data_IF_508175064436
#
_entry.id   IF_508175064436
#
_cell.length_a   1.000
_cell.length_b   1.000
_cell.length_c   1.000
_cell.angle_alpha   90.00
_cell.angle_beta   90.00
_cell.angle_gamma   90.00
#
_symmetry.space_group_name_H-M   'P 1'
#
loop_
_entity.id
_entity.type
_entity.pdbx_description
1 polymer ?
#
# COMPACT_ATOMS: atom_id res chain seq x y z
N UNK A 1 12.07 -34.75 -0.24
CA UNK A 1 11.34 -34.40 -1.13
C UNK A 1 11.41 -33.17 -1.10
N UNK A 2 11.48 -32.27 0.22
CA UNK A 2 11.80 -30.86 -0.22
C UNK A 2 13.22 -31.38 -0.95
N UNK A 3 14.58 -31.81 -0.72
CA UNK A 3 15.05 -31.51 -1.68
C UNK A 3 15.21 -31.85 -3.04
N UNK A 4 14.37 -32.29 -3.34
CA UNK A 4 13.96 -32.68 -4.79
C UNK A 4 13.58 -31.39 -5.31
N UNK A 5 12.19 -30.68 -4.56
CA UNK A 5 11.39 -29.85 -5.43
C UNK A 5 12.40 -28.41 -5.04
N UNK A 6 13.75 -28.25 -4.45
CA UNK A 6 14.44 -27.28 -3.93
C UNK A 6 15.40 -27.37 -5.45
N UNK A 7 15.81 -28.62 -6.23
CA UNK A 7 16.86 -28.88 -7.56
C UNK A 7 15.64 -28.52 -8.68
N UNK A 8 14.74 -28.81 -8.65
CA UNK A 8 13.58 -28.28 -9.69
C UNK A 8 13.55 -26.61 -9.80
N UNK A 9 13.03 -26.08 -8.34
CA UNK A 9 13.14 -24.87 -8.46
C UNK A 9 14.40 -23.92 -8.76
N UNK A 10 15.43 -24.18 -8.83
CA UNK A 10 16.65 -23.96 -9.22
C UNK A 10 17.13 -24.41 -10.79
N UNK A 11 16.74 -25.77 -11.77
CA UNK A 11 16.54 -25.59 -12.60
C UNK A 11 15.74 -24.69 -13.56
N UNK A 12 14.66 -23.89 -13.05
CA UNK A 12 13.58 -23.24 -13.48
C UNK A 12 14.14 -21.92 -13.38
N UNK A 13 14.55 -21.23 -12.23
CA UNK A 13 15.08 -19.78 -11.63
C UNK A 13 16.92 -19.63 -10.93
N UNK A 14 17.67 -20.21 -12.24
CA UNK A 14 19.32 -20.23 -11.71
C UNK A 14 19.21 -18.41 -11.52
N UNK A 15 18.62 -17.56 -10.81
CA UNK A 15 19.21 -15.98 -10.37
C UNK A 15 18.97 -16.27 -9.02
N UNK A 16 17.67 -16.93 -8.33
CA UNK A 16 17.77 -17.67 -6.91
C UNK A 16 18.54 -17.47 -6.15
N UNK A 17 18.90 -16.55 -5.34
CA UNK A 17 19.96 -16.44 -4.48
C UNK A 17 19.54 -17.54 -3.13
N UNK A 18 20.73 -18.26 -2.49
CA UNK A 18 19.95 -19.33 -0.93
C UNK A 18 19.29 -18.09 -0.15
N UNK A 19 18.72 -18.24 0.77
CA UNK A 19 18.18 -17.51 1.69
C UNK A 19 18.20 -18.36 2.90
N UNK A 20 18.85 -17.80 4.08
CA UNK A 20 19.32 -18.54 5.19
C UNK A 20 17.82 -18.38 5.81
N UNK A 21 16.70 -19.26 5.74
CA UNK A 21 15.89 -19.54 6.57
C UNK A 21 14.91 -19.91 6.11
N UNK A 22 14.41 -21.63 6.04
CA UNK A 22 13.44 -22.21 5.34
C UNK A 22 12.01 -22.23 4.81
N UNK A 23 11.84 -21.09 5.89
CA UNK A 23 9.94 -21.17 6.47
C UNK A 23 9.91 -19.78 5.06
N UNK A 24 10.71 -18.20 5.00
CA UNK A 24 10.78 -18.19 3.79
C UNK A 24 10.88 -18.52 2.73
N UNK A 25 11.46 -19.52 2.19
CA UNK A 25 11.66 -20.22 0.67
C UNK A 25 10.20 -19.98 0.01
N UNK A 26 9.53 -20.91 0.89
CA UNK A 26 8.15 -21.02 -0.36
C UNK A 26 6.91 -20.00 -0.42
N UNK A 27 7.08 -18.92 0.55
CA UNK A 27 6.60 -17.33 0.23
C UNK A 27 7.15 -16.24 -0.84
N UNK A 28 8.77 -16.71 -0.22
CA UNK A 28 9.41 -15.97 -1.22
C UNK A 28 9.53 -16.32 -2.85
N UNK A 29 9.32 -17.86 -2.74
CA UNK A 29 9.15 -18.65 -4.10
C UNK A 29 7.94 -18.20 -5.21
N UNK A 30 6.44 -18.38 -4.16
CA UNK A 30 4.99 -17.42 -4.71
C UNK A 30 5.28 -15.81 -4.93
N UNK A 31 5.93 -15.57 -4.01
CA UNK A 31 6.43 -14.12 -4.26
C UNK A 31 7.08 -13.37 -5.46
N UNK A 32 8.08 -13.88 -5.58
CA UNK A 32 8.73 -14.07 -6.67
C UNK A 32 8.16 -14.46 -8.02
N UNK A 33 7.50 -15.63 -7.94
CA UNK A 33 6.97 -16.33 -8.96
C UNK A 33 5.54 -15.04 -9.85
N UNK A 34 5.12 -15.08 -8.76
CA UNK A 34 3.73 -14.21 -9.39
C UNK A 34 4.43 -12.75 -9.94
N UNK A 35 5.77 -12.41 -9.10
CA UNK A 35 6.62 -11.26 -9.95
C UNK A 35 7.00 -11.65 -11.47
N UNK A 36 7.42 -12.58 -11.41
CA UNK A 36 7.55 -13.45 -12.71
C UNK A 36 6.15 -13.43 -14.11
N UNK A 37 5.58 -13.96 -13.48
CA UNK A 37 4.29 -14.35 -14.17
C UNK A 37 3.78 -12.90 -14.63
N UNK A 38 3.55 -11.89 -13.49
CA UNK A 38 3.29 -10.55 -13.57
C UNK A 38 3.91 -9.88 -14.61
N UNK A 39 5.26 -10.62 -14.88
CA UNK A 39 5.84 -9.42 -15.87
C UNK A 39 5.72 -10.03 -17.47
N UNK A 40 4.50 -9.16 -17.89
CA UNK A 40 4.16 -8.40 -19.10
C UNK A 40 4.93 -7.57 -19.90
N UNK A 41 5.10 -7.22 -20.87
CA UNK A 41 5.59 -6.30 -21.44
C UNK A 41 5.46 -4.81 -20.76
N UNK A 42 6.59 -4.32 -20.91
CA UNK A 42 7.45 -3.31 -19.51
C UNK A 42 6.56 -2.39 -18.89
N UNK A 43 5.52 -1.69 -19.68
CA UNK A 43 4.86 -0.99 -19.13
C UNK A 43 3.20 -1.16 -18.00
N UNK A 44 2.92 -2.67 -18.08
CA UNK A 44 1.98 -2.71 -17.69
C UNK A 44 2.23 -3.09 -16.22
N UNK A 45 3.65 -3.87 -15.44
CA UNK A 45 3.71 -4.07 -14.15
C UNK A 45 4.37 -2.18 -13.57
N UNK A 46 4.91 -1.60 -14.56
CA UNK A 46 4.76 -0.21 -13.83
C UNK A 46 3.46 0.58 -13.29
N UNK A 47 2.23 0.30 -14.15
CA UNK A 47 0.93 1.12 -13.71
C UNK A 47 0.31 0.55 -12.44
N UNK A 48 0.99 -1.44 -12.30
CA UNK A 48 0.36 -1.71 -11.04
C UNK A 48 0.94 -1.37 -9.68
N UNK A 49 2.87 -1.42 -10.18
CA UNK A 49 3.40 -1.20 -9.10
C UNK A 49 3.32 0.59 -8.17
N UNK A 50 3.06 1.51 -9.68
CA UNK A 50 2.85 2.82 -9.40
C UNK A 50 1.67 2.99 -8.67
N UNK A 51 1.06 3.30 -7.04
CA UNK A 51 0.13 3.18 -6.68
C UNK A 51 -0.84 4.80 -7.35
N UNK A 52 -0.37 5.88 -8.03
CA UNK A 52 -0.82 6.64 -8.92
C UNK A 52 -1.23 6.65 -10.06
N UNK A 53 -0.88 5.87 -10.69
CA UNK A 53 -0.75 5.26 -12.06
C UNK A 53 -2.17 4.14 -11.54
N UNK A 54 -1.94 3.13 -11.12
CA UNK A 54 -2.96 1.84 -10.32
C UNK A 54 -4.06 2.56 -9.81
N UNK A 55 -4.02 3.86 -9.45
CA UNK A 55 -5.72 4.12 -8.80
C UNK A 55 -6.26 4.66 -10.03
N UNK A 56 -5.38 5.69 -10.59
CA UNK A 56 -6.16 6.29 -11.68
C UNK A 56 -6.79 5.49 -12.69
N UNK A 57 -6.01 4.53 -13.14
CA UNK A 57 -6.40 2.95 -13.82
C UNK A 57 -8.07 2.62 -13.91
N UNK A 58 -7.74 1.56 -12.29
CA UNK A 58 -8.70 1.62 -11.49
C UNK A 58 -10.16 2.86 -11.74
N UNK A 59 -9.85 3.80 -11.18
CA UNK A 59 -10.71 5.19 -11.29
C UNK A 59 -11.36 4.95 -12.75
N UNK A 60 -10.77 5.04 -13.60
CA UNK A 60 -11.02 5.29 -15.37
C UNK A 60 -11.67 4.28 -15.53
N UNK A 61 -12.02 2.77 -14.77
CA UNK A 61 -12.65 1.80 -15.35
C UNK A 61 -13.97 1.48 -14.42
N UNK A 62 -14.31 2.48 -13.66
CA UNK A 62 -14.96 2.68 -12.59
C UNK A 62 -15.07 2.33 -11.38
N UNK A 63 -14.03 1.53 -10.82
CA UNK A 63 -13.87 0.99 -9.74
C UNK A 63 -13.32 2.15 -8.11
N UNK A 64 -14.25 2.13 -7.45
CA UNK A 64 -14.25 3.02 -6.81
C UNK A 64 -12.27 3.62 -5.80
N UNK A 65 -11.79 3.91 -5.80
CA UNK A 65 -10.50 4.16 -5.14
C UNK A 65 -10.82 5.48 -4.60
N UNK A 66 -9.90 5.64 -2.99
CA UNK A 66 -9.57 6.85 -2.14
C UNK A 66 -9.56 7.44 -3.23
N UNK A 67 -9.62 8.92 -3.52
CA UNK A 67 -9.53 10.07 -4.05
C UNK A 67 -8.26 10.79 -3.71
N UNK A 68 -6.87 11.05 -4.50
CA UNK A 68 -5.94 11.39 -4.48
C UNK A 68 -5.73 12.71 -4.79
N UNK A 69 -5.68 13.77 -3.56
CA UNK A 69 -5.95 15.22 -3.46
C UNK A 69 -4.43 16.13 -4.31
N UNK A 70 -3.47 15.16 -3.22
CA UNK A 70 -1.82 15.62 -3.77
C UNK A 70 -1.22 14.68 -3.75
N UNK A 71 -0.39 14.64 -5.07
CA UNK A 71 1.33 14.56 -5.14
C UNK A 71 2.14 15.29 -4.46
N UNK A 72 3.11 14.80 -3.90
CA UNK A 72 4.02 15.52 -3.53
C UNK A 72 5.74 14.97 -4.17
N UNK A 73 6.43 15.64 -4.12
CA UNK A 73 7.78 15.72 -5.07
C UNK A 73 8.50 16.87 -5.19
N UNK A 74 9.72 16.65 -4.53
CA UNK A 74 10.99 17.72 -4.58
C UNK A 74 10.43 18.70 -3.94
N UNK A 75 10.22 19.14 -2.91
CA UNK A 75 9.20 19.96 -1.90
C UNK A 75 8.20 21.35 -2.99
N UNK A 76 7.63 20.12 -3.53
CA UNK A 76 6.15 21.27 -4.17
C UNK A 76 4.89 19.84 -3.77
N UNK A 77 4.15 19.94 -4.20
CA UNK A 77 3.01 19.80 -4.02
C UNK A 77 1.80 20.00 -5.48
N UNK A 78 1.44 18.91 -6.54
CA UNK A 78 0.35 19.04 -6.83
C UNK A 78 -0.41 18.74 -6.62
N UNK A 79 -1.77 19.42 -6.83
CA UNK A 79 -3.19 19.18 -7.01
C UNK A 79 -3.78 18.15 -7.97
N UNK A 80 -4.97 17.08 -7.98
CA UNK A 80 -5.59 16.99 -9.01
C UNK A 80 -6.30 17.67 -9.57
N UNK A 81 -6.62 18.58 -9.01
CA UNK A 81 -6.71 20.64 -10.88
C UNK A 81 -5.68 20.93 -11.42
N UNK A 82 -4.54 20.53 -10.90
CA UNK A 82 -3.38 21.38 -11.54
C UNK A 82 -3.01 22.30 -10.76
N UNK A 83 -3.47 22.62 -9.52
CA UNK A 83 -2.86 23.59 -8.45
C UNK A 83 -1.48 22.96 -7.84
N UNK A 84 -0.46 24.04 -7.76
CA UNK A 84 0.65 23.14 -7.11
C UNK A 84 1.34 24.87 -6.16
N UNK A 85 1.67 23.88 -4.80
CA UNK A 85 2.23 24.45 -3.82
C UNK A 85 3.46 24.42 -3.23
N UNK A 86 4.27 24.91 -2.61
CA UNK A 86 5.30 24.87 -2.36
C UNK A 86 5.05 23.50 -0.70
N UNK A 87 5.84 22.68 -0.02
CA UNK A 87 5.40 21.75 0.68
C UNK A 87 4.99 22.65 2.49
N UNK A 88 5.43 23.62 2.53
CA UNK A 88 5.17 23.92 3.77
C UNK A 88 3.94 24.78 3.62
N UNK A 89 3.21 25.02 2.46
CA UNK A 89 2.16 25.26 2.54
C UNK A 89 1.23 24.45 2.51
N UNK A 90 1.37 23.50 1.92
CA UNK A 90 0.57 21.82 1.92
C UNK A 90 1.00 21.80 3.29
N UNK A 91 1.76 21.76 3.75
CA UNK A 91 2.07 20.84 5.43
C UNK A 91 0.30 21.94 6.10
N UNK A 92 0.49 23.23 6.19
CA UNK A 92 -0.77 24.25 6.99
C UNK A 92 -1.84 23.95 6.88
N UNK A 93 -2.03 23.57 5.31
CA UNK A 93 -3.19 23.29 4.76
C UNK A 93 -3.93 21.44 5.26
N UNK A 94 -3.08 20.59 5.26
CA UNK A 94 -3.70 19.37 5.81
C UNK A 94 -3.45 19.18 7.78
N UNK A 95 -3.10 20.48 8.09
CA UNK A 95 -3.34 20.54 9.75
C UNK A 95 -4.66 20.08 9.93
N UNK A 96 -5.57 20.76 9.27
CA UNK A 96 -7.32 20.44 9.33
C UNK A 96 -7.67 19.08 8.27
N UNK A 97 -8.39 18.35 9.06
CA UNK A 97 -9.14 17.44 8.62
C UNK A 97 -8.29 16.01 8.31
N UNK A 98 -8.86 15.36 8.01
CA UNK A 98 -8.31 13.46 7.36
C UNK A 98 -8.11 12.82 5.99
N UNK A 99 -6.71 12.45 6.32
CA UNK A 99 -5.64 12.54 5.03
C UNK A 99 -5.09 11.07 5.43
N UNK A 100 -5.23 10.20 4.78
CA UNK A 100 -4.11 9.34 4.73
C UNK A 100 -3.00 9.28 3.10
N UNK A 101 -1.49 9.46 4.26
CA UNK A 101 -0.21 9.57 3.41
C UNK A 101 0.16 8.27 3.16
N UNK A 102 0.95 8.34 2.05
CA UNK A 102 1.54 7.12 1.95
C UNK A 102 2.56 7.46 0.92
N UNK A 103 3.48 6.34 0.89
CA UNK A 103 4.74 6.23 -0.30
C UNK A 103 3.75 5.87 -1.72
N UNK A 104 4.07 6.48 -3.10
CA UNK A 104 4.02 6.24 -4.34
C UNK A 104 4.00 4.88 -5.09
N UNK A 105 5.60 4.38 -4.54
CA UNK A 105 6.42 3.17 -4.55
C UNK A 105 6.42 2.71 -3.05
N UNK A 106 6.23 1.70 -2.79
CA UNK A 106 6.83 0.67 -1.85
C UNK A 106 5.57 -0.29 -1.17
N UNK A 107 5.88 -1.45 -0.86
CA UNK A 107 4.79 -2.75 0.07
C UNK A 107 5.10 -2.40 1.76
N UNK A 108 3.99 -3.02 1.93
CA UNK A 108 3.65 -3.76 3.48
C UNK A 108 3.40 -2.28 4.27
N UNK A 109 2.88 -1.08 3.86
CA UNK A 109 2.58 -0.15 4.93
C UNK A 109 3.77 0.82 5.02
N UNK A 110 4.88 0.88 4.76
CA UNK A 110 6.38 1.01 5.20
C UNK A 110 5.60 2.96 4.36
N UNK A 111 6.63 3.90 5.47
CA UNK A 111 6.34 5.17 5.14
C UNK A 111 4.68 5.84 5.33
N UNK A 112 3.78 4.74 5.84
CA UNK A 112 2.65 5.64 5.58
C UNK A 112 1.75 6.08 6.88
N UNK A 113 0.88 6.95 6.92
CA UNK A 113 0.52 7.85 7.79
C UNK A 113 -0.93 8.30 7.59
N UNK A 114 -1.29 8.66 8.83
CA UNK A 114 -2.81 9.27 8.76
C UNK A 114 -2.63 10.46 9.74
N UNK A 115 -2.97 11.68 9.01
CA UNK A 115 -2.92 12.73 9.91
C UNK A 115 -4.28 12.83 9.83
N UNK A 116 -4.77 13.45 11.25
CA UNK A 116 -6.17 13.50 11.42
C UNK A 116 -6.45 14.86 12.58
N UNK A 117 -6.82 16.34 12.15
CA UNK A 117 -7.01 17.49 12.93
C UNK A 117 -5.45 18.07 13.90
N UNK A 118 -4.35 17.67 12.98
CA UNK A 118 -3.34 17.85 13.57
C UNK A 118 -2.45 16.92 14.23
N UNK A 119 -3.04 15.68 14.57
CA UNK A 119 -2.35 14.36 14.94
C UNK A 119 -1.64 13.86 13.91
N UNK A 120 -0.59 13.02 13.55
CA UNK A 120 0.15 12.13 13.04
C UNK A 120 -0.04 10.62 13.97
N UNK A 121 -0.47 9.90 12.64
CA UNK A 121 -0.64 8.36 13.35
C UNK A 121 0.15 7.54 12.13
N UNK A 122 1.28 6.60 12.95
CA UNK A 122 2.03 5.63 11.55
C UNK A 122 1.03 4.46 11.80
N UNK A 123 1.49 3.85 10.60
CA UNK A 123 1.32 2.79 10.25
C UNK A 123 1.35 1.47 11.74
N UNK A 124 2.49 1.91 12.66
CA UNK A 124 2.66 0.83 13.28
C UNK A 124 1.37 1.65 14.72
N UNK A 125 0.69 3.10 15.06
CA UNK A 125 -0.15 3.43 15.88
C UNK A 125 0.26 4.26 16.28
N UNK A 126 1.81 4.45 16.48
CA UNK A 126 2.20 5.59 17.41
C UNK A 126 1.32 6.94 16.58
N UNK A 127 0.60 7.62 17.62
CA UNK A 127 0.24 9.01 17.63
C UNK A 127 0.78 9.98 18.19
N UNK A 128 1.31 10.75 17.67
CA UNK A 128 2.20 12.19 18.05
C UNK A 128 1.27 13.53 17.36
N UNK A 129 1.67 14.76 18.06
CA UNK A 129 1.18 16.14 17.81
C UNK A 129 1.93 16.19 16.61
N UNK A 130 1.07 16.60 15.55
CA UNK A 130 1.67 17.09 13.90
C UNK A 130 1.11 18.26 13.60
N UNK A 131 2.04 19.44 14.49
CA UNK A 131 2.21 20.69 14.06
C UNK A 131 2.71 21.00 12.55
N UNK A 132 3.12 22.04 11.66
CA UNK A 132 3.15 22.10 10.59
C UNK A 132 4.66 21.75 10.50
N UNK A 133 5.45 22.09 11.29
CA UNK A 133 6.34 21.65 10.93
C UNK A 133 6.90 20.47 10.74
N UNK A 134 6.19 19.53 11.95
CA UNK A 134 6.59 18.02 11.91
C UNK A 134 5.74 17.50 10.73
N UNK A 135 4.69 18.16 10.68
CA UNK A 135 4.02 17.76 9.21
C UNK A 135 4.80 17.91 7.83
N UNK A 136 5.40 19.12 7.57
CA UNK A 136 6.27 19.47 6.24
C UNK A 136 7.83 18.62 6.79
N UNK A 137 8.42 17.93 7.46
CA UNK A 137 9.57 17.03 7.71
C UNK A 137 8.96 15.28 7.38
N UNK A 138 7.61 15.22 7.42
CA UNK A 138 7.09 13.81 7.03
C UNK A 138 6.93 13.98 5.31
N UNK A 139 6.92 15.03 5.14
CA UNK A 139 6.25 15.45 3.11
C UNK A 139 7.84 15.61 3.01
N UNK A 140 9.04 16.33 3.49
CA UNK A 140 10.37 16.58 3.05
C UNK A 140 11.00 14.91 3.01
N UNK A 141 10.89 14.01 2.24
CA UNK A 141 11.14 12.99 2.57
C UNK A 141 11.56 12.66 0.89
N UNK A 142 12.88 11.73 0.58
CA UNK A 142 13.14 11.37 -0.48
C UNK A 142 12.61 10.38 -1.40
N UNK A 143 11.20 10.04 -0.73
CA UNK A 143 9.87 9.44 -1.95
C UNK A 143 8.95 10.59 -2.18
N UNK A 144 8.85 10.34 -3.56
CA UNK A 144 7.37 10.82 -3.95
C UNK A 144 6.22 10.41 -2.91
N UNK A 145 5.08 10.98 -2.55
CA UNK A 145 3.77 10.80 -1.65
C UNK A 145 2.64 11.06 -2.35
N UNK A 146 1.75 10.38 -1.84
CA UNK A 146 0.11 10.72 -2.65
C UNK A 146 -0.21 10.96 -0.70
N UNK A 147 -1.45 11.93 -1.05
CA UNK A 147 -1.91 12.86 -0.53
C UNK A 147 -3.56 12.28 -0.48
N UNK A 148 -4.74 11.72 0.42
CA UNK A 148 -5.72 10.64 -0.39
C UNK A 148 -6.82 11.08 0.79
N UNK A 149 -8.27 10.70 0.24
CA UNK A 149 -9.38 10.61 1.48
C UNK A 149 -8.52 9.56 2.65
N UNK A 150 -8.57 9.58 3.30
CA UNK A 150 -8.64 8.62 5.14
C UNK A 150 -10.16 7.86 4.77
N UNK A 151 -10.31 6.70 4.26
CA UNK A 151 -11.08 5.55 4.11
C UNK A 151 -11.81 5.89 5.50
N UNK A 152 -13.47 5.58 5.63
CA UNK A 152 -13.98 5.39 6.88
C UNK A 152 -14.63 4.29 6.30
N UNK A 153 -14.80 3.22 7.28
CA UNK A 153 -15.43 1.26 7.26
C UNK A 153 -17.15 1.98 7.98
N UNK A 154 -17.72 1.30 7.53
CA UNK A 154 -19.07 1.20 7.60
C UNK A 154 -18.93 1.24 9.33
N UNK A 155 -20.21 1.11 10.40
CA UNK A 155 -19.98 0.82 11.71
C UNK A 155 -20.00 -0.60 11.49
N UNK A 156 -20.84 -1.49 10.95
CA UNK A 156 -20.83 -3.04 10.80
C UNK A 156 -19.61 -3.60 10.53
N UNK A 157 -18.44 -2.61 9.74
CA UNK A 157 -17.39 -3.17 9.29
C UNK A 157 -16.04 -2.62 10.39
N UNK A 158 -16.87 -2.03 11.27
CA UNK A 158 -15.99 -0.96 12.57
C UNK A 158 -15.62 -1.74 14.08
N UNK A 159 -17.31 -2.99 14.25
CA UNK A 159 -17.08 -4.00 14.66
C UNK A 159 -16.14 -4.80 15.01
N UNK A 160 -15.43 -5.27 14.15
CA UNK A 160 -14.54 -6.46 14.30
C UNK A 160 -12.88 -5.42 14.74
N UNK A 161 -12.96 -4.50 14.18
CA UNK A 161 -11.63 -3.59 15.15
C UNK A 161 -12.00 -1.97 14.63
N UNK A 162 -12.18 -1.77 15.46
CA UNK A 162 -12.36 -0.49 15.25
C UNK A 162 -11.18 0.96 15.28
N UNK A 163 -9.91 0.43 15.70
CA UNK A 163 -8.60 1.08 15.67
C UNK A 163 -8.21 1.10 14.37
N UNK A 164 -8.98 0.09 13.61
CA UNK A 164 -7.96 -0.21 12.06
C UNK A 164 -8.79 -0.12 10.82
N UNK A 165 -8.94 0.00 9.73
CA UNK A 165 -9.33 -0.11 8.81
C UNK A 165 -9.42 -1.73 8.57
N UNK A 166 -10.66 -2.22 7.96
CA UNK A 166 -10.78 -3.75 8.16
C UNK A 166 -11.22 -4.00 6.61
N UNK A 167 -10.41 -4.78 5.99
CA UNK A 167 -10.58 -5.10 4.35
C UNK A 167 -10.64 -6.62 4.21
N UNK A 168 -11.22 -6.55 2.72
CA UNK A 168 -11.15 -7.96 2.21
C UNK A 168 -10.39 -8.28 1.02
N UNK A 169 -9.28 -9.24 1.66
CA UNK A 169 -8.51 -9.30 0.35
C UNK A 169 -8.77 -10.54 -0.58
N UNK A 170 -9.20 -10.75 -1.94
CA UNK A 170 -9.38 -11.11 -3.00
C UNK A 170 -7.77 -12.19 -3.33
N UNK A 171 -7.91 -12.95 -3.23
CA UNK A 171 -6.91 -13.77 -3.90
C UNK A 171 -7.32 -13.99 -5.50
N UNK A 172 -6.59 -13.80 -6.68
CA UNK A 172 -7.56 -13.89 -7.92
C UNK A 172 -5.86 -14.40 -8.28
N UNK A 173 -6.04 -15.28 -9.60
CA UNK A 173 -5.42 -15.86 -10.54
C UNK A 173 -6.20 -15.60 -12.32
N UNK A 174 -5.15 -15.22 -13.42
CA UNK A 174 -5.58 -15.08 -14.51
C UNK A 174 -5.43 -16.19 -15.49
N UNK A 175 -6.45 -17.08 -15.95
CA UNK A 175 -6.54 -18.11 -16.80
C UNK A 175 -5.64 -18.07 -17.68
N UNK A 176 -5.60 -18.76 -18.94
CA UNK A 176 -5.00 -19.07 -19.75
C UNK A 176 -5.50 -18.53 -21.00
N UNK A 177 -6.96 -18.51 -20.62
CA UNK A 177 -7.90 -17.83 -21.82
C UNK A 177 -7.75 -15.86 -21.35
N UNK A 178 -7.49 -15.51 -20.45
CA UNK A 178 -7.07 -14.21 -20.30
C UNK A 178 -7.94 -13.53 -19.11
N UNK A 179 -8.96 -14.63 -18.60
CA UNK A 179 -9.77 -13.96 -17.73
C UNK A 179 -9.56 -13.90 -16.04
N UNK A 180 -9.30 -12.70 -15.26
CA UNK A 180 -9.29 -12.92 -13.85
C UNK A 180 -10.58 -13.93 -13.33
N UNK A 181 -10.16 -14.95 -12.41
CA UNK A 181 -10.93 -15.44 -11.28
C UNK A 181 -10.53 -15.28 -10.21
N UNK A 182 -11.31 -15.71 -9.16
CA UNK A 182 -11.34 -15.55 -7.48
C UNK A 182 -11.32 -16.66 -6.56
N UNK A 183 -10.11 -16.67 -6.28
CA UNK A 183 -9.64 -18.27 -5.72
C UNK A 183 -10.52 -18.11 -4.36
N UNK A 184 -10.18 -17.14 -3.59
CA UNK A 184 -10.39 -16.72 -2.12
C UNK A 184 -10.69 -15.07 -2.01
N UNK A 185 -11.60 -15.45 -0.84
CA UNK A 185 -11.99 -13.52 -0.28
C UNK A 185 -11.81 -13.90 1.59
N UNK A 186 -10.95 -13.38 1.87
CA UNK A 186 -10.08 -13.59 3.09
C UNK A 186 -10.95 -12.22 4.10
N UNK A 187 -11.32 -12.15 5.18
CA UNK A 187 -11.38 -10.66 5.82
C UNK A 187 -9.92 -10.30 6.34
N UNK A 188 -9.43 -9.26 6.29
CA UNK A 188 -8.29 -8.78 7.54
C UNK A 188 -9.05 -7.62 8.34
N UNK A 189 -8.40 -8.06 9.66
CA UNK A 189 -9.05 -6.94 10.96
C UNK A 189 -7.22 -6.39 11.33
N UNK A 190 -7.16 -5.54 11.70
CA UNK A 190 -6.10 -4.88 12.68
C UNK A 190 -6.55 -5.73 14.40
N UNK A 191 -5.11 -5.79 15.17
CA UNK A 191 -5.25 -6.48 16.14
C UNK A 191 -5.36 -4.86 17.19
N UNK A 192 -6.29 -4.06 16.60
CA UNK A 192 -6.23 -2.85 17.82
C UNK A 192 -5.07 -2.03 17.97
N UNK A 193 -4.00 -2.17 17.73
CA UNK A 193 -2.62 -1.66 17.74
C UNK A 193 -2.56 -0.73 16.33
N UNK A 194 -2.52 -0.76 15.42
CA UNK A 194 -2.16 -0.34 14.15
C UNK A 194 -3.27 0.28 13.41
N UNK A 195 -3.28 1.81 12.81
CA UNK A 195 -4.43 2.02 11.73
C UNK A 195 -3.97 1.10 10.62
N UNK A 196 -3.71 0.46 9.91
CA UNK A 196 -3.48 -0.48 9.13
C UNK A 196 -4.22 -2.26 9.37
N UNK A 197 -4.19 -2.88 9.06
CA UNK A 197 -4.88 -4.63 8.58
C UNK A 197 -3.99 -5.47 8.19
N UNK A 198 -2.59 -4.85 8.40
CA UNK A 198 -1.25 -5.41 7.53
C UNK A 198 -0.77 -6.68 8.83
N UNK A 199 -0.60 -7.71 8.13
CA UNK A 199 0.09 -8.85 8.69
C UNK A 199 1.59 -8.43 9.21
N UNK A 200 2.47 -7.63 8.52
CA UNK A 200 3.38 -7.06 8.97
C UNK A 200 3.35 -7.04 10.06
N UNK A 201 1.90 -5.97 10.23
CA UNK A 201 1.83 -5.26 11.53
C UNK A 201 0.96 -5.99 12.64
N UNK A 202 0.81 -6.98 12.22
CA UNK A 202 0.18 -7.90 13.34
C UNK A 202 -1.37 -8.13 12.81
N UNK A 203 -2.04 -7.98 11.78
CA UNK A 203 -3.42 -8.26 11.39
C UNK A 203 -3.87 -9.42 11.47
N UNK A 204 -5.09 -10.06 11.49
CA UNK A 204 -5.41 -11.38 11.56
C UNK A 204 -5.99 -11.37 9.99
N UNK A 205 -6.22 -13.15 9.54
CA UNK A 205 -6.62 -13.51 8.26
C UNK A 205 -7.93 -14.30 8.56
#
# INVERSE_FOLDING_TARGET
MEAQAERQVRAWFPSLRPIRQADRLVFTFFREFNRFLNRGTSSWCRVLDDKLLFSGFLAGIGISTPATHWVVSRGHAASASGERVPIEELAQRLQAGRWFVKPRANEGGKGAFLLQDGAVTTAEGQSDAGDPAAILKLLDGSEDLLVQDAVVQTAEYASFAPSSLNTVRCLTYLTRAGSAQVVAAIMRMGNGRSVVDNTASGGIY
#
